data_IF_663991346441
#
_entry.id   IF_663991346441
#
_cell.length_a   1.000
_cell.length_b   1.000
_cell.length_c   1.000
_cell.angle_alpha   90.00
_cell.angle_beta   90.00
_cell.angle_gamma   90.00
#
_symmetry.space_group_name_H-M   'P 1'
#
loop_
_entity.id
_entity.type
_entity.pdbx_description
1 polymer ?
#
# COMPACT_ATOMS: atom_id res chain seq x y z
N UNK A 1 22.54 -8.77 -54.79
CA UNK A 1 21.73 -10.24 -54.52
C UNK A 1 20.40 -10.21 -54.52
N UNK A 2 19.61 -11.09 -55.23
CA UNK A 2 18.35 -10.56 -56.20
C UNK A 2 17.13 -10.60 -55.16
N UNK A 3 16.42 -9.46 -55.62
CA UNK A 3 15.25 -8.78 -55.21
C UNK A 3 14.14 -9.59 -55.61
N UNK A 4 14.45 -10.41 -56.64
CA UNK A 4 12.88 -11.71 -57.28
C UNK A 4 12.93 -12.51 -55.75
N UNK A 5 14.17 -12.94 -55.10
CA UNK A 5 13.35 -14.15 -54.14
C UNK A 5 12.63 -13.24 -53.28
N UNK A 6 12.69 -12.13 -52.78
CA UNK A 6 11.91 -11.81 -51.59
C UNK A 6 10.37 -11.29 -52.17
N UNK A 7 10.40 -11.65 -53.59
CA UNK A 7 8.94 -11.11 -54.17
C UNK A 7 8.54 -12.32 -54.46
N UNK A 8 8.96 -13.29 -54.46
CA UNK A 8 8.00 -14.51 -54.60
C UNK A 8 7.79 -15.27 -53.08
N UNK A 9 8.51 -14.73 -52.19
CA UNK A 9 8.15 -15.25 -51.01
C UNK A 9 6.93 -14.39 -50.52
N UNK A 10 7.06 -12.92 -50.80
CA UNK A 10 5.67 -12.55 -50.14
C UNK A 10 4.40 -12.85 -51.58
N UNK A 11 4.50 -13.70 -52.59
CA UNK A 11 3.53 -13.32 -53.47
C UNK A 11 2.63 -14.73 -52.11
N UNK A 12 3.78 -15.89 -52.17
CA UNK A 12 3.30 -17.25 -51.49
C UNK A 12 2.51 -17.30 -50.87
N UNK A 13 3.34 -16.38 -49.52
CA UNK A 13 2.01 -15.55 -48.43
C UNK A 13 1.09 -15.10 -48.42
N UNK A 14 0.93 -14.48 -49.27
CA UNK A 14 -0.27 -13.96 -49.69
C UNK A 14 -1.50 -14.82 -50.10
N UNK A 15 -1.38 -15.98 -50.79
CA UNK A 15 -1.94 -16.94 -52.02
C UNK A 15 -2.37 -18.10 -50.99
N UNK A 16 -1.76 -17.66 -49.35
CA UNK A 16 -1.49 -19.34 -48.71
C UNK A 16 -2.99 -18.94 -47.46
N UNK A 17 -2.92 -17.13 -47.45
CA UNK A 17 -3.77 -16.84 -46.36
C UNK A 17 -5.18 -16.51 -46.76
N UNK A 18 -5.70 -17.38 -47.94
CA UNK A 18 -7.06 -16.64 -48.69
C UNK A 18 -7.89 -18.29 -48.57
N UNK A 19 -7.46 -19.00 -47.71
CA UNK A 19 -8.51 -20.51 -47.54
C UNK A 19 -8.40 -21.16 -46.55
N UNK A 20 -7.78 -20.78 -45.38
CA UNK A 20 -8.31 -21.17 -44.27
C UNK A 20 -9.49 -20.51 -43.85
N UNK A 21 -10.34 -21.81 -43.29
CA UNK A 21 -11.84 -20.93 -42.70
C UNK A 21 -11.51 -19.96 -41.62
N UNK A 22 -12.21 -18.84 -41.55
CA UNK A 22 -11.57 -18.16 -40.44
C UNK A 22 -12.07 -18.96 -38.93
N UNK A 23 -10.70 -18.92 -38.37
CA UNK A 23 -11.08 -19.61 -36.87
C UNK A 23 -11.90 -19.01 -36.34
N UNK A 24 -13.20 -19.01 -35.77
CA UNK A 24 -14.38 -18.51 -35.21
C UNK A 24 -13.36 -17.46 -33.79
N UNK A 25 -13.04 -16.16 -33.96
CA UNK A 25 -11.87 -15.83 -33.06
C UNK A 25 -12.77 -15.90 -31.72
N UNK A 26 -11.75 -16.41 -30.99
CA UNK A 26 -12.17 -16.98 -29.63
C UNK A 26 -12.23 -15.62 -28.68
N UNK A 27 -13.96 -15.68 -28.17
CA UNK A 27 -14.58 -14.07 -27.61
C UNK A 27 -13.65 -14.00 -26.48
N UNK A 28 -13.10 -12.71 -26.27
CA UNK A 28 -12.68 -12.23 -24.96
C UNK A 28 -13.28 -12.44 -23.62
N UNK A 29 -14.22 -12.73 -23.57
CA UNK A 29 -14.74 -13.65 -22.04
C UNK A 29 -14.51 -14.89 -22.02
N UNK A 30 -14.27 -15.78 -23.11
CA UNK A 30 -13.45 -17.09 -22.98
C UNK A 30 -12.43 -17.03 -22.56
N UNK A 31 -11.66 -16.08 -23.07
CA UNK A 31 -9.93 -15.85 -22.94
C UNK A 31 -9.86 -15.43 -21.22
N UNK A 32 -11.05 -14.48 -21.05
CA UNK A 32 -10.50 -14.05 -19.14
C UNK A 32 -11.19 -15.20 -18.28
N UNK A 33 -12.00 -16.62 -18.78
CA UNK A 33 -12.27 -17.24 -17.88
C UNK A 33 -11.31 -18.08 -18.19
N UNK A 34 -10.61 -18.57 -19.14
CA UNK A 34 -9.40 -19.62 -19.10
C UNK A 34 -8.48 -18.75 -18.37
N UNK A 35 -7.98 -17.46 -18.40
CA UNK A 35 -7.01 -16.70 -17.93
C UNK A 35 -7.17 -16.93 -16.02
N UNK A 36 -8.29 -16.58 -16.06
CA UNK A 36 -9.29 -16.55 -14.23
C UNK A 36 -8.47 -18.10 -13.91
N UNK A 37 -8.83 -19.24 -14.92
CA UNK A 37 -8.44 -20.46 -14.26
C UNK A 37 -7.05 -21.26 -14.27
N UNK A 38 -6.10 -20.59 -15.26
CA UNK A 38 -5.02 -20.83 -15.09
C UNK A 38 -4.40 -20.07 -13.98
N UNK A 39 -4.33 -18.73 -13.36
CA UNK A 39 -4.37 -17.76 -12.63
C UNK A 39 -4.40 -18.55 -11.27
N UNK A 40 -5.78 -19.56 -10.77
CA UNK A 40 -6.17 -19.80 -9.79
C UNK A 40 -5.26 -21.34 -9.64
N UNK A 41 -4.87 -21.91 -10.77
CA UNK A 41 -4.29 -22.97 -10.40
C UNK A 41 -2.93 -23.09 -10.46
N UNK A 42 -2.37 -21.63 -10.62
CA UNK A 42 -1.08 -21.37 -10.76
C UNK A 42 -0.36 -21.78 -12.29
N UNK A 43 -0.96 -22.44 -13.02
CA UNK A 43 -0.32 -22.42 -14.63
C UNK A 43 -0.05 -20.82 -15.08
N UNK A 44 1.12 -20.66 -14.77
CA UNK A 44 1.76 -19.14 -14.78
C UNK A 44 2.00 -18.66 -16.38
N UNK A 45 2.66 -19.65 -17.10
CA UNK A 45 3.18 -19.50 -18.44
C UNK A 45 1.73 -19.36 -19.24
N UNK A 46 0.98 -20.27 -18.82
CA UNK A 46 -1.04 -20.44 -19.63
C UNK A 46 -1.53 -19.29 -19.14
N UNK A 47 -1.33 -18.54 -17.66
CA UNK A 47 -2.37 -17.22 -17.32
C UNK A 47 -1.45 -16.06 -18.29
N UNK A 48 -0.35 -16.27 -17.81
CA UNK A 48 0.67 -14.72 -18.80
C UNK A 48 0.52 -14.94 -20.28
N UNK A 49 0.11 -15.60 -21.18
CA UNK A 49 -0.42 -15.78 -22.59
C UNK A 49 -1.79 -15.60 -22.88
N UNK A 50 -2.47 -15.72 -21.92
CA UNK A 50 -3.96 -15.09 -21.91
C UNK A 50 -4.24 -14.06 -21.45
N UNK A 51 -3.58 -13.14 -20.38
CA UNK A 51 -3.78 -11.89 -19.92
C UNK A 51 -3.28 -10.98 -21.57
N UNK A 52 -1.59 -11.60 -21.92
CA UNK A 52 -1.00 -10.63 -23.01
C UNK A 52 -2.57 -10.86 -24.28
N UNK A 53 -2.84 -11.79 -24.31
CA UNK A 53 -4.24 -12.04 -25.27
C UNK A 53 -5.12 -10.93 -24.79
N UNK A 54 -5.66 -10.76 -24.10
CA UNK A 54 -6.61 -9.84 -22.89
C UNK A 54 -6.19 -8.11 -23.55
N UNK A 55 -4.91 -7.94 -23.25
CA UNK A 55 -3.70 -6.93 -23.11
C UNK A 55 -4.05 -6.28 -24.42
N UNK A 56 -3.66 -7.12 -25.44
CA UNK A 56 -3.90 -6.81 -26.90
C UNK A 56 -4.90 -6.12 -27.40
N UNK A 57 -5.88 -6.78 -26.90
CA UNK A 57 -7.64 -6.24 -27.13
C UNK A 57 -7.46 -4.86 -26.30
N UNK A 58 -8.05 -5.51 -25.06
CA UNK A 58 -7.82 -4.35 -24.25
C UNK A 58 -6.74 -3.85 -23.33
N UNK A 59 -6.16 -2.68 -23.90
CA UNK A 59 -4.49 -2.46 -23.51
C UNK A 59 -4.90 -1.25 -22.19
N UNK A 60 -6.50 -1.53 -21.70
CA UNK A 60 -6.07 -0.17 -20.71
C UNK A 60 -6.54 -1.01 -19.22
N UNK A 61 -6.92 -2.88 -19.50
CA UNK A 61 -7.71 -3.62 -18.53
C UNK A 61 -6.30 -3.34 -17.45
N UNK A 62 -6.55 -2.44 -16.28
CA UNK A 62 -5.74 -2.42 -14.60
C UNK A 62 -5.70 -3.96 -14.19
N UNK A 63 -6.92 -4.78 -14.07
CA UNK A 63 -6.88 -5.94 -13.54
C UNK A 63 -5.93 -6.84 -14.25
N UNK A 64 -6.16 -7.06 -15.53
CA UNK A 64 -4.69 -8.20 -15.94
C UNK A 64 -3.31 -7.28 -16.07
N UNK A 65 -3.24 -5.76 -16.04
CA UNK A 65 -1.98 -5.86 -15.69
C UNK A 65 -1.52 -6.36 -14.10
N UNK A 66 -2.24 -5.73 -13.14
CA UNK A 66 -2.24 -6.15 -12.02
C UNK A 66 -1.82 -7.69 -12.21
N UNK A 67 -2.51 -8.63 -12.39
CA UNK A 67 -2.12 -9.60 -12.15
C UNK A 67 -0.99 -10.56 -13.06
N UNK A 68 -0.53 -9.66 -14.22
CA UNK A 68 0.31 -9.83 -14.88
C UNK A 68 1.63 -9.68 -13.91
N UNK A 69 2.00 -8.42 -13.34
CA UNK A 69 3.03 -7.98 -12.61
C UNK A 69 3.29 -8.97 -11.51
N UNK A 70 1.98 -9.42 -10.91
CA UNK A 70 1.83 -10.20 -9.83
C UNK A 70 2.88 -11.63 -10.55
N UNK A 71 2.51 -12.19 -11.23
CA UNK A 71 2.57 -13.86 -11.80
C UNK A 71 4.31 -13.60 -11.82
N UNK A 72 4.82 -12.21 -12.67
CA UNK A 72 6.15 -11.85 -12.69
C UNK A 72 6.67 -12.03 -11.41
N UNK A 73 6.12 -11.57 -10.49
CA UNK A 73 6.96 -11.35 -9.32
C UNK A 73 6.69 -12.38 -8.72
N UNK A 74 6.15 -13.50 -8.69
CA UNK A 74 5.79 -15.22 -8.80
C UNK A 74 6.82 -16.09 -8.79
N UNK A 75 7.19 -15.30 -10.24
CA UNK A 75 8.57 -16.67 -11.09
C UNK A 75 9.85 -15.31 -11.23
N UNK A 76 9.68 -14.36 -9.84
CA UNK A 76 11.11 -13.54 -9.67
C UNK A 76 11.26 -13.21 -11.14
N UNK A 77 10.88 -12.57 -12.04
CA UNK A 77 10.67 -11.53 -13.57
C UNK A 77 10.85 -10.54 -13.09
N UNK A 78 11.91 -9.14 -12.49
CA UNK A 78 11.68 -7.74 -12.73
C UNK A 78 11.88 -7.05 -14.06
N UNK A 79 12.25 -8.14 -14.63
CA UNK A 79 12.67 -6.87 -16.26
C UNK A 79 10.81 -6.67 -16.81
N UNK A 80 10.59 -8.21 -16.44
CA UNK A 80 9.01 -8.08 -17.43
C UNK A 80 7.85 -6.84 -16.64
N UNK A 81 8.29 -6.85 -15.08
CA UNK A 81 7.09 -6.17 -14.32
C UNK A 81 7.46 -4.89 -14.44
N UNK A 82 8.62 -4.39 -14.70
CA UNK A 82 9.31 -3.09 -15.09
C UNK A 82 8.32 -2.88 -16.72
N UNK A 83 8.28 -3.26 -17.77
CA UNK A 83 7.99 -3.35 -18.97
C UNK A 83 6.42 -3.39 -18.78
N UNK A 84 5.37 -3.92 -18.32
CA UNK A 84 4.10 -3.78 -17.52
C UNK A 84 4.16 -2.17 -17.10
N UNK A 85 4.47 -1.89 -15.98
CA UNK A 85 4.93 -0.68 -15.70
C UNK A 85 4.83 0.64 -16.73
N UNK A 86 5.66 0.45 -17.65
CA UNK A 86 6.16 1.58 -18.67
C UNK A 86 5.26 1.34 -19.66
N UNK A 87 3.95 0.18 -19.85
CA UNK A 87 3.33 0.25 -20.46
C UNK A 87 1.74 1.07 -20.07
N UNK A 88 1.91 0.88 -18.94
CA UNK A 88 0.69 1.35 -18.05
C UNK A 88 0.74 2.61 -18.22
N UNK A 89 2.44 3.48 -18.24
CA UNK A 89 2.75 4.57 -18.04
C UNK A 89 2.27 5.30 -19.80
N UNK A 90 2.17 4.81 -20.88
CA UNK A 90 1.64 5.01 -21.78
C UNK A 90 1.03 4.78 -22.54
N UNK A 91 -0.19 4.13 -21.60
CA UNK A 91 -1.91 4.22 -21.23
C UNK A 91 -2.27 5.55 -20.62
N UNK A 92 -1.30 6.16 -20.22
CA UNK A 92 -1.75 7.30 -18.61
C UNK A 92 -2.10 6.67 -18.04
N UNK A 93 -2.22 5.36 -17.52
CA UNK A 93 -3.11 4.88 -16.33
C UNK A 93 -2.79 4.73 -15.03
N UNK A 94 -3.67 4.90 -14.38
CA UNK A 94 -3.25 5.42 -12.41
C UNK A 94 -2.36 4.62 -11.87
N UNK A 95 -0.82 4.82 -11.42
CA UNK A 95 -0.23 4.14 -10.89
C UNK A 95 -0.65 3.91 -9.45
N UNK A 96 -1.46 4.21 -9.01
CA UNK A 96 -2.40 4.26 -7.76
C UNK A 96 -3.03 2.42 -7.57
N UNK A 97 -3.71 2.87 -9.16
CA UNK A 97 -4.84 1.64 -9.58
C UNK A 97 -3.53 0.14 -10.04
N UNK A 98 -2.55 0.75 -10.49
CA UNK A 98 -1.80 -0.72 -10.95
C UNK A 98 -1.31 -1.39 -9.09
N UNK A 99 -0.74 -0.61 -8.23
CA UNK A 99 -0.89 -1.35 -6.97
C UNK A 99 -1.44 -1.78 -6.23
N UNK A 100 -2.68 -0.77 -6.20
CA UNK A 100 -4.15 -2.16 -5.49
C UNK A 100 -4.15 -3.41 -6.17
N UNK A 101 -4.46 -3.25 -7.91
CA UNK A 101 -4.69 -4.62 -8.59
C UNK A 101 -3.68 -5.51 -8.22
N UNK A 102 -2.01 -5.09 -7.86
CA UNK A 102 -1.21 -5.62 -7.50
C UNK A 102 -1.30 -6.35 -5.94
N UNK A 103 -2.12 -5.29 -5.22
CA UNK A 103 -2.25 -5.81 -3.78
C UNK A 103 -3.22 -6.83 -3.81
N UNK A 104 -4.57 -7.00 -4.57
CA UNK A 104 -5.39 -7.72 -4.68
C UNK A 104 -5.07 -9.12 -4.96
N UNK A 105 -3.91 -9.25 -6.67
CA UNK A 105 -3.68 -10.34 -7.32
C UNK A 105 -2.72 -10.92 -6.32
N UNK A 106 -1.73 -10.29 -5.54
CA UNK A 106 -0.85 -11.07 -4.45
C UNK A 106 -1.66 -11.50 -3.28
N UNK A 107 -2.51 -10.84 -2.87
CA UNK A 107 -3.27 -11.70 -1.62
C UNK A 107 -4.08 -12.68 -2.10
N UNK A 108 -4.64 -12.51 -3.26
CA UNK A 108 -5.24 -14.12 -4.44
C UNK A 108 -4.56 -15.21 -4.05
N UNK A 109 -3.02 -15.32 -4.20
CA UNK A 109 -2.09 -16.43 -4.85
C UNK A 109 -1.63 -16.15 -3.26
N UNK A 110 -1.67 -16.20 -2.14
CA UNK A 110 -1.35 -16.25 -1.07
C UNK A 110 0.07 -15.60 -0.60
N UNK A 111 0.64 -14.74 -1.21
CA UNK A 111 1.88 -14.04 -1.85
C UNK A 111 1.88 -12.34 -1.43
N UNK A 112 1.73 -11.81 -0.55
CA UNK A 112 1.27 -10.07 -0.01
C UNK A 112 2.57 -9.92 -0.12
N UNK A 113 3.77 -10.23 -0.23
CA UNK A 113 5.45 -9.60 0.18
C UNK A 113 5.49 -9.12 -1.48
N UNK A 114 5.11 -9.77 -2.84
CA UNK A 114 5.13 -9.13 -3.99
C UNK A 114 4.92 -7.88 -3.91
N UNK A 115 3.61 -7.13 -3.70
CA UNK A 115 3.65 -5.75 -3.48
C UNK A 115 4.46 -5.16 -3.27
N UNK A 116 5.24 -5.31 -2.16
CA UNK A 116 6.33 -4.66 -1.16
C UNK A 116 7.77 -4.29 -2.24
N UNK A 117 7.98 -6.10 -2.77
CA UNK A 117 9.20 -6.09 -3.73
C UNK A 117 8.94 -5.36 -4.97
N UNK A 118 7.53 -5.40 -5.62
CA UNK A 118 7.52 -4.36 -6.56
C UNK A 118 7.89 -2.96 -6.58
N UNK A 119 7.02 -2.76 -5.31
CA UNK A 119 7.22 -1.00 -4.89
C UNK A 119 8.57 -0.71 -4.76
N UNK A 120 9.50 -1.23 -4.12
CA UNK A 120 11.06 -1.84 -4.09
C UNK A 120 11.71 -1.37 -5.40
N UNK A 121 11.50 -2.22 -5.85
CA UNK A 121 11.79 -2.22 -7.45
C UNK A 121 11.06 -0.94 -8.38
N UNK A 122 10.47 -0.67 -8.45
CA UNK A 122 9.92 0.75 -8.85
C UNK A 122 10.69 2.02 -8.36
N UNK A 123 10.78 1.62 -7.08
CA UNK A 123 11.45 3.01 -6.29
C UNK A 123 12.65 2.85 -6.86
N UNK A 124 13.29 2.22 -6.79
CA UNK A 124 14.75 1.76 -7.45
C UNK A 124 15.49 2.24 -8.87
N UNK A 125 14.65 1.88 -9.68
CA UNK A 125 14.08 1.75 -11.60
C UNK A 125 13.68 3.10 -11.46
N UNK A 126 13.18 3.99 -10.87
CA UNK A 126 11.91 5.15 -11.10
C UNK A 126 12.28 6.25 -9.64
N UNK A 127 13.99 6.35 -10.22
CA UNK A 127 13.56 7.35 -8.85
C UNK A 127 13.02 8.99 -8.37
N UNK A 128 12.60 9.22 -9.50
CA UNK A 128 11.37 10.58 -9.45
C UNK A 128 10.11 9.92 -8.65
N UNK A 129 9.63 8.72 -8.73
CA UNK A 129 8.56 8.29 -7.74
C UNK A 129 8.96 7.75 -6.48
N UNK A 130 10.38 7.75 -6.14
CA UNK A 130 10.54 7.57 -4.41
C UNK A 130 9.74 7.96 -3.66
N UNK A 131 9.58 9.47 -3.61
CA UNK A 131 8.53 10.09 -2.56
C UNK A 131 7.03 9.50 -2.37
N UNK A 132 6.61 9.17 -3.57
CA UNK A 132 5.34 8.45 -3.51
C UNK A 132 5.49 7.02 -3.01
N UNK A 133 6.29 6.34 -3.60
CA UNK A 133 6.45 5.27 -3.38
C UNK A 133 6.50 5.26 -1.70
N UNK A 134 8.00 5.89 -1.28
CA UNK A 134 7.98 6.00 0.34
C UNK A 134 6.72 6.31 1.22
N UNK A 135 5.40 6.71 1.03
CA UNK A 135 4.48 7.35 0.97
C UNK A 135 3.62 5.76 1.26
N UNK A 136 3.57 5.33 -0.12
CA UNK A 136 3.04 3.89 0.05
C UNK A 136 3.47 2.81 0.84
N UNK A 137 4.33 2.76 1.48
CA UNK A 137 5.64 1.60 1.72
C UNK A 137 5.01 1.99 3.49
N UNK A 138 5.22 3.64 3.85
CA UNK A 138 4.83 4.16 5.08
C UNK A 138 3.27 3.32 5.46
N UNK A 139 2.69 3.55 4.70
CA UNK A 139 1.43 2.95 4.96
C UNK A 139 1.23 1.26 4.30
N UNK A 140 1.61 0.98 3.93
CA UNK A 140 1.59 -0.66 3.89
C UNK A 140 2.49 -1.28 5.41
N UNK A 141 3.43 -0.36 5.65
CA UNK A 141 3.82 -0.80 6.71
C UNK A 141 3.32 -0.31 7.99
N UNK A 142 2.32 0.68 8.37
CA UNK A 142 1.81 0.98 9.36
C UNK A 142 0.55 0.00 8.99
N UNK A 143 -0.34 -0.86 8.28
CA UNK A 143 -1.47 -1.71 7.80
C UNK A 143 -0.95 -3.05 8.72
N UNK A 144 0.74 -2.97 8.48
CA UNK A 144 0.65 -4.12 8.83
C UNK A 144 1.73 -4.70 10.07
N UNK A 145 1.44 -3.37 10.45
CA UNK A 145 1.83 -2.81 11.94
C UNK A 145 3.38 -3.37 11.92
N UNK A 146 4.09 -3.02 11.11
CA UNK A 146 5.26 -3.38 10.99
C UNK A 146 6.23 -1.75 11.34
N UNK A 147 6.82 -1.83 13.30
CA UNK A 147 6.96 -0.89 13.77
C UNK A 147 8.23 -0.19 13.43
N UNK A 148 9.04 -1.11 13.29
CA UNK A 148 10.66 -0.92 12.45
C UNK A 148 10.19 -0.11 11.15
N UNK A 149 9.93 -0.72 10.68
CA UNK A 149 9.85 0.01 8.85
C UNK A 149 9.15 1.70 8.90
N UNK A 150 7.79 1.16 9.89
CA UNK A 150 6.75 2.54 9.99
C UNK A 150 8.10 3.43 10.57
N UNK A 151 8.72 3.72 11.23
CA UNK A 151 9.62 4.72 11.62
C UNK A 151 10.47 5.15 10.44
N UNK A 152 11.37 4.53 10.10
CA UNK A 152 12.30 4.14 9.25
C UNK A 152 11.73 4.99 8.09
N UNK A 153 10.28 4.68 7.59
CA UNK A 153 9.68 5.47 5.97
C UNK A 153 9.35 6.68 6.70
N UNK A 154 8.58 6.65 7.64
CA UNK A 154 8.33 8.12 8.38
C UNK A 154 9.35 8.60 8.72
N UNK A 155 10.75 8.48 8.98
CA UNK A 155 12.07 9.35 8.89
C UNK A 155 12.26 10.11 8.04
N UNK A 156 12.63 8.93 6.81
CA UNK A 156 12.46 9.43 5.64
C UNK A 156 11.64 10.63 4.76
N UNK A 157 10.59 10.23 5.33
CA UNK A 157 9.64 11.75 4.32
C UNK A 157 9.30 12.81 5.82
N UNK A 158 9.84 12.97 6.77
CA UNK A 158 9.78 13.52 7.69
C UNK A 158 11.33 14.58 7.58
N UNK A 159 12.27 13.77 6.72
CA UNK A 159 13.32 14.87 6.76
C UNK A 159 13.52 15.97 5.73
N UNK A 160 12.22 15.65 4.83
CA UNK A 160 12.19 15.98 3.17
C UNK A 160 10.61 17.22 4.04
N UNK A 161 9.82 16.91 4.84
CA UNK A 161 8.49 17.50 5.05
C UNK A 161 8.62 17.25 7.05
N UNK A 162 9.37 18.31 7.45
CA UNK A 162 9.20 18.02 8.78
C UNK A 162 7.97 17.37 9.50
N UNK A 163 6.95 18.58 8.98
CA UNK A 163 5.58 18.79 9.64
C UNK A 163 4.39 18.13 9.01
N UNK A 164 4.75 16.75 8.27
CA UNK A 164 3.47 15.90 7.66
C UNK A 164 2.92 15.31 8.96
N UNK A 165 1.78 15.04 8.81
CA UNK A 165 0.88 15.11 10.30
C UNK A 165 0.97 13.48 9.73
N UNK A 166 0.47 13.29 8.85
CA UNK A 166 0.03 11.46 8.05
C UNK A 166 1.35 10.89 8.58
N UNK A 167 2.86 11.03 8.31
CA UNK A 167 3.98 10.34 9.04
C UNK A 167 4.40 10.96 10.52
N UNK A 168 3.87 11.85 11.32
CA UNK A 168 4.48 11.87 12.75
C UNK A 168 3.15 11.02 12.90
N UNK A 169 1.99 10.58 12.61
CA UNK A 169 1.11 9.97 13.26
C UNK A 169 1.63 8.07 13.11
N UNK A 170 1.93 7.95 11.52
CA UNK A 170 3.10 6.93 11.37
C UNK A 170 3.85 6.44 12.55
N UNK A 171 4.81 7.39 12.35
CA UNK A 171 5.90 7.20 13.38
C UNK A 171 5.39 7.23 15.05
N UNK A 172 4.80 8.13 15.41
CA UNK A 172 4.29 8.24 16.74
C UNK A 172 3.47 6.55 17.13
N UNK A 173 2.80 5.79 16.17
CA UNK A 173 2.21 4.65 16.45
C UNK A 173 3.32 3.42 16.25
N UNK A 174 4.41 4.25 15.35
CA UNK A 174 4.87 2.90 15.59
C UNK A 174 6.30 2.97 17.01
N UNK A 175 6.29 3.91 17.19
CA UNK A 175 6.99 4.16 18.45
C UNK A 175 6.02 3.16 20.07
N UNK A 176 4.46 3.22 19.37
CA UNK A 176 3.93 2.66 20.52
C UNK A 176 3.66 1.31 20.46
N UNK A 177 4.08 0.58 19.06
CA UNK A 177 4.08 -0.67 19.13
C UNK A 177 5.28 -1.13 19.62
N UNK A 178 6.62 -0.37 19.78
CA UNK A 178 7.56 -1.24 20.54
C UNK A 178 8.11 -0.55 21.54
N UNK A 179 6.64 -0.28 22.50
CA UNK A 179 6.45 0.48 23.87
C UNK A 179 7.81 1.18 24.08
N UNK A 180 7.76 2.31 23.31
CA UNK A 180 8.92 3.44 23.06
C UNK A 180 7.93 4.79 23.49
N UNK A 181 7.19 4.93 24.52
CA UNK A 181 6.52 5.57 24.65
C UNK A 181 6.40 7.13 24.85
N UNK A 182 7.71 7.31 25.29
CA UNK A 182 8.53 8.85 25.67
C UNK A 182 8.71 9.71 24.43
N UNK A 183 8.95 8.66 23.22
CA UNK A 183 9.45 9.13 21.83
C UNK A 183 7.79 8.78 21.19
N UNK A 184 6.98 7.90 21.18
CA UNK A 184 5.41 8.48 20.85
C UNK A 184 4.56 9.63 21.15
N UNK A 185 5.05 9.86 23.23
CA UNK A 185 4.13 11.47 22.79
C UNK A 185 5.31 12.11 22.61
N UNK A 186 6.47 12.17 22.77
CA UNK A 186 7.05 13.28 22.11
C UNK A 186 6.35 13.77 20.54
N UNK A 187 6.34 12.72 20.01
CA UNK A 187 5.65 12.97 18.65
C UNK A 187 4.25 13.21 18.19
N UNK A 188 3.73 12.83 19.79
CA UNK A 188 1.96 13.66 19.36
C UNK A 188 1.97 14.62 20.18
N UNK A 189 2.83 15.36 20.72
CA UNK A 189 2.91 16.42 21.82
C UNK A 189 3.47 17.08 20.49
N UNK A 190 3.98 17.18 19.24
CA UNK A 190 4.70 17.80 18.28
C UNK A 190 3.15 17.95 17.31
N UNK A 191 2.60 16.60 17.27
CA UNK A 191 1.37 17.37 16.18
C UNK A 191 0.68 17.92 16.87
N UNK A 192 -0.35 18.01 18.42
CA UNK A 192 -0.73 19.02 18.62
C UNK A 192 -0.15 20.69 18.85
N UNK A 193 0.99 20.60 18.77
CA UNK A 193 1.75 22.24 18.63
C UNK A 193 1.08 22.05 16.69
N UNK A 194 1.30 21.36 16.31
CA UNK A 194 1.00 22.15 14.40
C UNK A 194 -0.67 22.22 14.67
N UNK A 195 -1.33 21.29 15.31
CA UNK A 195 -2.86 20.96 15.00
C UNK A 195 -3.74 20.94 16.69
N UNK A 196 -3.92 22.42 17.38
CA UNK A 196 -4.33 22.01 18.94
C UNK A 196 -5.58 21.41 19.19
N UNK A 197 -6.51 20.81 17.98
CA UNK A 197 -7.95 20.74 18.07
C UNK A 197 -7.47 18.90 17.52
N UNK A 198 -6.09 18.36 17.56
CA UNK A 198 -6.32 17.00 17.25
C UNK A 198 -6.65 16.32 18.53
N UNK A 199 -7.48 15.29 18.41
CA UNK A 199 -8.23 14.93 19.37
C UNK A 199 -7.87 13.72 19.01
N UNK A 200 -7.20 12.70 18.48
CA UNK A 200 -6.81 11.21 18.28
C UNK A 200 -4.99 11.34 19.29
N UNK A 201 -4.60 12.72 18.79
CA UNK A 201 -2.68 12.81 19.59
C UNK A 201 -3.45 12.81 21.11
N UNK A 202 -4.57 14.01 21.42
CA UNK A 202 -4.70 13.65 22.98
C UNK A 202 -5.29 13.06 23.41
N UNK A 203 -5.45 11.96 22.54
CA UNK A 203 -6.16 10.71 23.47
C UNK A 203 -5.09 9.81 22.95
N UNK A 204 -4.54 9.76 22.78
CA UNK A 204 -3.26 8.68 22.45
C UNK A 204 -1.96 9.02 23.66
N UNK A 205 -2.15 10.38 24.01
CA UNK A 205 -0.68 10.37 25.24
C UNK A 205 -1.89 10.62 26.43
N UNK A 206 -2.95 10.80 26.40
CA UNK A 206 -4.23 11.02 27.79
C UNK A 206 -4.55 9.27 28.56
N UNK A 207 -4.64 9.05 27.15
CA UNK A 207 -4.59 7.14 27.84
C UNK A 207 -3.58 6.30 28.40
N UNK A 208 -2.43 6.75 27.15
CA UNK A 208 -1.38 6.15 27.62
C UNK A 208 -1.05 6.42 29.56
N UNK A 209 -0.72 7.85 29.73
CA UNK A 209 -0.74 8.10 31.33
C UNK A 209 -1.50 7.90 32.05
N UNK A 210 -2.91 7.57 31.65
CA UNK A 210 -4.06 6.70 31.95
C UNK A 210 -3.64 5.16 32.69
N UNK A 211 -3.24 4.93 31.15
CA UNK A 211 -3.10 3.23 31.81
C UNK A 211 -1.50 3.20 33.01
N UNK A 212 -0.93 4.08 32.89
CA UNK A 212 0.47 4.06 33.94
C UNK A 212 -0.39 4.33 35.54
N UNK A 213 -1.05 5.09 35.27
CA UNK A 213 -2.06 5.41 36.73
C UNK A 213 -2.54 4.29 37.16
N UNK A 214 -3.29 4.02 36.31
CA UNK A 214 -4.47 2.77 37.14
C UNK A 214 -3.71 1.29 37.39
N UNK A 215 -2.91 1.11 36.04
CA UNK A 215 -1.97 -0.78 36.10
C UNK A 215 -0.87 -0.18 37.28
N UNK A 216 -0.71 0.85 37.93
CA UNK A 216 0.75 0.67 38.81
C UNK A 216 -0.32 1.42 39.78
N UNK A 217 -1.18 1.11 39.48
CA UNK A 217 -1.93 2.15 41.44
C UNK A 217 -1.47 3.19 42.08
N UNK A 218 -1.09 4.38 40.96
CA UNK A 218 -0.36 5.32 41.58
C UNK A 218 -1.31 6.48 42.33
N UNK A 219 -1.25 7.49 42.93
CA UNK A 219 -1.66 8.49 43.61
C UNK A 219 -1.99 9.41 43.04
N UNK A 220 -3.50 9.88 42.91
CA UNK A 220 -4.23 10.57 42.40
C UNK A 220 -3.38 12.16 42.25
N UNK A 221 -2.68 12.64 42.96
CA UNK A 221 -1.60 13.13 42.52
C UNK A 221 -0.07 13.09 42.14
N UNK A 222 0.03 11.83 40.97
CA UNK A 222 1.09 11.65 40.97
C UNK A 222 1.09 12.52 39.25
N UNK A 223 2.31 12.63 38.68
CA UNK A 223 3.00 12.74 37.14
C UNK A 223 2.06 12.31 36.41
N UNK A 224 2.04 11.26 36.42
CA UNK A 224 1.04 9.96 35.20
C UNK A 224 -0.20 10.56 35.28
N UNK A 225 -0.87 10.82 36.61
CA UNK A 225 -2.44 10.66 36.65
C UNK A 225 -2.48 12.74 36.06
N UNK A 226 -1.46 13.46 36.51
CA UNK A 226 -1.78 15.26 35.91
C UNK A 226 -1.94 15.31 34.67
N UNK A 227 -0.76 14.60 33.52
CA UNK A 227 -1.09 14.70 32.20
C UNK A 227 -1.96 13.65 31.54
N UNK A 228 -2.50 12.36 32.52
CA UNK A 228 -3.75 12.17 31.64
C UNK A 228 -4.86 12.89 32.10
N UNK A 229 -5.19 13.68 32.92
CA UNK A 229 -6.35 14.51 33.46
C UNK A 229 -6.05 15.97 32.17
N UNK A 230 -5.10 16.34 32.08
CA UNK A 230 -4.44 17.36 31.12
C UNK A 230 -5.02 16.93 29.74
N UNK A 231 -4.48 15.87 29.65
CA UNK A 231 -4.89 15.22 27.48
C UNK A 231 -5.94 15.03 27.54
N UNK A 232 -6.68 14.12 28.45
CA UNK A 232 -8.24 13.47 28.65
C UNK A 232 -9.23 14.94 28.61
N UNK A 233 -9.11 15.49 29.31
CA UNK A 233 -9.20 16.90 29.42
C UNK A 233 -9.41 17.68 28.81
N UNK A 234 -8.63 17.72 27.70
CA UNK A 234 -8.37 18.61 26.49
C UNK A 234 -8.95 17.77 25.27
N UNK A 235 -9.12 16.25 24.88
CA UNK A 235 -10.02 15.66 24.22
C UNK A 235 -11.48 15.94 24.54
N UNK A 236 -12.04 15.87 25.64
CA UNK A 236 -13.33 16.04 25.95
C UNK A 236 -13.72 16.82 26.07
N UNK A 237 -13.33 18.04 26.19
CA UNK A 237 -13.71 19.46 25.87
C UNK A 237 -14.03 19.50 24.27
N UNK A 238 -13.22 19.22 23.36
CA UNK A 238 -13.62 19.01 21.36
C UNK A 238 -14.51 17.95 21.29
N UNK A 239 -14.34 16.63 21.77
CA UNK A 239 -15.52 15.47 21.72
C UNK A 239 -15.90 15.06 23.12
N UNK A 240 -16.49 15.06 24.02
CA UNK A 240 -16.99 14.63 25.21
C UNK A 240 -17.65 13.73 24.51
N UNK A 241 -17.26 12.01 25.31
CA UNK A 241 -17.79 10.62 25.04
C UNK A 241 -17.82 10.68 26.86
N UNK A 242 -18.84 9.35 26.80
CA UNK A 242 -18.76 8.58 28.41
C UNK A 242 -17.91 7.99 29.07
N UNK A 243 -17.09 7.63 27.85
CA UNK A 243 -15.68 6.72 28.38
C UNK A 243 -14.68 7.93 28.61
N UNK A 244 -14.57 9.13 28.76
CA UNK A 244 -13.78 9.89 28.48
C UNK A 244 -14.00 10.41 29.63
N UNK A 245 -15.31 10.61 30.43
CA UNK A 245 -15.99 11.15 31.36
C UNK A 245 -16.03 10.41 32.33
N UNK A 246 -15.32 8.82 32.67
CA UNK A 246 -15.57 7.50 33.19
C UNK A 246 -14.03 7.36 33.69
N UNK A 247 -12.81 8.00 32.19
CA UNK A 247 -11.45 8.29 32.68
C UNK A 247 -10.98 9.16 33.55
N UNK A 248 -11.35 10.44 33.68
CA UNK A 248 -11.44 11.56 34.58
C UNK A 248 -12.10 11.32 35.78
N UNK A 249 -13.36 11.02 35.98
CA UNK A 249 -13.85 10.50 37.18
C UNK A 249 -12.96 9.59 38.02
N UNK A 250 -12.35 8.58 37.59
CA UNK A 250 -11.02 7.85 38.02
C UNK A 250 -10.18 8.57 38.59
N UNK A 251 -9.75 9.58 37.62
CA UNK A 251 -8.47 10.40 37.78
C UNK A 251 -8.84 11.15 39.21
N UNK A 252 -10.13 11.61 39.42
CA UNK A 252 -10.09 12.59 40.27
C UNK A 252 -10.83 11.88 41.69
N UNK A 253 -10.36 10.63 41.66
CA UNK A 253 -10.95 9.83 43.07
C UNK A 253 -12.48 9.95 43.12
N UNK A 254 -13.13 9.43 42.48
CA UNK A 254 -14.59 9.60 42.26
C UNK A 254 -15.41 10.64 42.36
N UNK A 255 -15.07 11.77 42.03
CA UNK A 255 -15.52 12.89 42.59
C UNK A 255 -16.09 14.13 41.33
#
# INVERSE_FOLDING_TARGET
MDNKFFRFLLAVVCVIAVSMPAAAEVSLSTIREKADRFYQHEEWANALAMFRAILEREPTDMQTYGRSVTVYGAISNPEEQMELLEATQRYALPLDRLFDEVRISAFEIGRPAILEDFMILVKEKQPWLKRNINIRLARLYDSRNNAEKMIEMSDTLLAVNPDDPSMLRIKARGYMLLDRYDEAVAVYKRIIGLNPKDVDAMLNIGVYYFSEFDTRKLAHSSPEADEARKYLGMAYRLNPTEHLRSMLYRLNGGK
#
